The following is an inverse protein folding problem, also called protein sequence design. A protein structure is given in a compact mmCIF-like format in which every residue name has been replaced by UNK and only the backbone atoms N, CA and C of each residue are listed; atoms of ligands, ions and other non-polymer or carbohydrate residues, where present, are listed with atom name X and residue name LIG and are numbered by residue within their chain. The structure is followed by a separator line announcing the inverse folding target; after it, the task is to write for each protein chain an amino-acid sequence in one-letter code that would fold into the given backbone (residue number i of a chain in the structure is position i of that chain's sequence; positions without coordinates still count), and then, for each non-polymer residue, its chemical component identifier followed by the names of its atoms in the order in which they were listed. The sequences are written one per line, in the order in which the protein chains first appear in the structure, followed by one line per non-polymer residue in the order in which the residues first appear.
data_IF_015878045065
#
_entry.id   IF_015878045065
#
_cell.length_a   1.000
_cell.length_b   1.000
_cell.length_c   1.000
_cell.angle_alpha   90.00
_cell.angle_beta   90.00
_cell.angle_gamma   90.00
#
_symmetry.space_group_name_H-M   'P 1'
#
loop_
_entity.id
_entity.type
_entity.pdbx_description
1 polymer ?
#
# COMPACT_ATOMS: atom_id res chain seq x y z
N UNK A 1 -16.68 -19.07 -39.49
CA UNK A 1 -16.59 -17.85 -38.79
C UNK A 1 -15.25 -17.19 -39.72
N UNK A 2 -15.18 -15.83 -39.33
CA UNK A 2 -14.22 -15.24 -39.35
C UNK A 2 -13.19 -15.25 -37.96
N UNK A 3 -11.71 -15.03 -38.05
CA UNK A 3 -11.02 -15.44 -37.01
C UNK A 3 -11.16 -14.35 -35.52
N UNK A 4 -11.21 -13.21 -36.55
CA UNK A 4 -11.76 -12.17 -35.51
C UNK A 4 -12.96 -12.37 -34.11
N UNK A 5 -14.21 -13.10 -35.07
CA UNK A 5 -15.36 -13.33 -33.98
C UNK A 5 -15.20 -14.66 -33.21
N UNK A 6 -14.20 -15.83 -33.67
CA UNK A 6 -13.76 -17.07 -33.34
C UNK A 6 -12.85 -16.31 -31.41
N UNK A 7 -12.06 -15.30 -32.33
CA UNK A 7 -11.23 -14.82 -31.19
C UNK A 7 -11.63 -14.11 -30.38
N UNK A 8 -12.93 -13.24 -30.29
CA UNK A 8 -13.52 -12.56 -29.53
C UNK A 8 -14.35 -13.43 -28.71
N UNK A 9 -15.45 -14.56 -28.95
CA UNK A 9 -16.00 -15.48 -28.50
C UNK A 9 -14.91 -15.97 -27.43
N UNK A 10 -13.83 -16.41 -27.80
CA UNK A 10 -12.89 -17.48 -27.10
C UNK A 10 -12.39 -16.48 -25.62
N UNK A 11 -12.59 -15.27 -26.00
CA UNK A 11 -11.79 -14.00 -24.82
C UNK A 11 -13.44 -14.19 -24.30
N UNK A 12 -14.18 -14.21 -24.79
CA UNK A 12 -15.48 -14.10 -23.59
C UNK A 12 -15.38 -15.09 -22.61
N UNK A 13 -15.11 -16.51 -23.23
CA UNK A 13 -15.53 -17.66 -22.25
C UNK A 13 -14.40 -17.97 -21.42
N UNK A 14 -12.97 -17.54 -22.44
CA UNK A 14 -11.84 -17.08 -21.65
C UNK A 14 -11.63 -15.86 -20.01
N UNK A 15 -12.74 -15.61 -20.13
CA UNK A 15 -12.99 -14.02 -19.52
C UNK A 15 -11.55 -13.35 -19.74
N UNK A 16 -10.60 -13.11 -20.91
CA UNK A 16 -9.40 -12.65 -21.05
C UNK A 16 -9.62 -11.64 -22.40
N UNK A 17 -8.75 -10.55 -22.63
CA UNK A 17 -8.97 -9.68 -23.88
C UNK A 17 -8.11 -10.97 -25.20
N UNK A 18 -8.96 -10.16 -26.37
CA UNK A 18 -8.68 -10.90 -28.02
C UNK A 18 -7.31 -10.78 -27.98
N UNK A 19 -6.29 -10.51 -27.62
CA UNK A 19 -5.04 -9.92 -27.89
C UNK A 19 -4.42 -11.28 -27.17
N UNK A 20 -4.63 -11.75 -25.76
CA UNK A 20 -4.14 -12.49 -24.95
C UNK A 20 -5.12 -14.41 -25.62
N UNK A 21 -6.08 -14.38 -26.73
CA UNK A 21 -5.83 -15.37 -27.30
C UNK A 21 -5.22 -15.47 -28.10
N UNK A 22 -4.64 -17.28 -28.36
CA UNK A 22 -3.64 -17.43 -29.17
C UNK A 22 -4.70 -18.93 -30.05
N UNK A 23 -4.89 -18.73 -31.06
CA UNK A 23 -5.17 -19.93 -31.93
C UNK A 23 -3.73 -20.86 -32.20
N UNK A 24 -3.56 -21.91 -32.26
CA UNK A 24 -3.01 -23.04 -32.99
C UNK A 24 -3.14 -23.21 -33.89
N UNK A 25 -4.22 -24.38 -34.14
CA UNK A 25 -4.81 -24.86 -35.05
C UNK A 25 -5.69 -24.00 -35.80
N UNK A 26 -5.47 -22.99 -37.01
CA UNK A 26 -6.37 -22.35 -37.65
C UNK A 26 -7.51 -23.25 -38.52
N UNK A 27 -6.92 -24.13 -39.29
CA UNK A 27 -7.72 -25.42 -39.88
C UNK A 27 -9.07 -25.50 -39.09
N UNK A 28 -9.11 -26.13 -37.94
CA UNK A 28 -10.01 -26.63 -36.91
C UNK A 28 -10.73 -25.46 -36.22
N UNK A 29 -10.20 -24.59 -36.38
CA UNK A 29 -10.80 -23.50 -35.22
C UNK A 29 -11.83 -22.32 -36.45
N UNK A 30 -11.70 -22.32 -38.28
CA UNK A 30 -12.19 -21.93 -39.08
C UNK A 30 -13.83 -22.83 -39.19
N UNK A 31 -13.77 -24.02 -38.54
CA UNK A 31 -15.06 -24.89 -38.39
C UNK A 31 -15.85 -24.73 -37.45
N UNK A 32 -15.77 -24.22 -36.41
CA UNK A 32 -16.15 -23.66 -35.69
C UNK A 32 -17.29 -22.66 -35.76
N UNK A 33 -18.56 -22.59 -35.28
CA UNK A 33 -19.80 -21.86 -35.62
C UNK A 33 -20.57 -21.52 -34.13
N UNK A 34 -20.67 -22.30 -33.04
CA UNK A 34 -20.79 -22.28 -31.62
C UNK A 34 -20.04 -21.92 -31.13
N UNK A 35 -20.30 -20.90 -29.74
CA UNK A 35 -19.65 -20.88 -28.21
C UNK A 35 -19.34 -22.29 -27.89
N UNK A 36 -19.92 -23.35 -27.98
CA UNK A 36 -19.84 -24.94 -27.13
C UNK A 36 -18.89 -24.99 -28.03
N UNK A 37 -18.48 -25.42 -29.37
CA UNK A 37 -17.64 -25.97 -30.16
C UNK A 37 -16.07 -25.12 -29.57
N UNK A 38 -16.05 -23.80 -29.42
CA UNK A 38 -14.90 -22.85 -29.00
C UNK A 38 -14.41 -23.69 -27.75
N UNK A 39 -15.07 -23.81 -26.85
CA UNK A 39 -15.17 -24.62 -25.79
C UNK A 39 -14.24 -25.65 -25.64
N UNK A 40 -14.81 -26.93 -26.79
CA UNK A 40 -14.34 -27.52 -27.05
C UNK A 40 -12.70 -27.93 -27.59
N UNK A 41 -13.04 -26.75 -28.65
CA UNK A 41 -11.00 -26.24 -29.01
C UNK A 41 -10.13 -26.08 -28.01
N UNK A 42 -10.64 -24.91 -26.87
CA UNK A 42 -10.14 -24.85 -25.70
C UNK A 42 -9.88 -25.87 -25.01
N UNK A 43 -10.38 -27.20 -24.49
CA UNK A 43 -10.08 -27.99 -24.20
C UNK A 43 -9.09 -29.18 -24.87
N UNK A 44 -9.45 -29.02 -26.27
CA UNK A 44 -8.32 -29.62 -27.05
C UNK A 44 -7.10 -29.00 -27.40
N UNK A 45 -6.74 -27.32 -26.80
CA UNK A 45 -5.66 -26.66 -27.39
C UNK A 45 -5.47 -26.27 -28.45
N UNK A 46 -6.49 -26.21 -29.16
CA UNK A 46 -6.47 -25.61 -30.28
C UNK A 46 -6.39 -24.19 -29.99
N UNK A 47 -7.19 -23.80 -29.44
CA UNK A 47 -7.26 -22.25 -28.99
C UNK A 47 -6.48 -22.07 -27.42
N UNK A 48 -5.80 -21.70 -27.39
CA UNK A 48 -4.83 -21.09 -26.02
C UNK A 48 -5.06 -19.62 -24.84
N UNK A 49 -4.91 -19.74 -23.92
CA UNK A 49 -4.78 -18.63 -23.38
C UNK A 49 -2.91 -18.13 -23.33
N UNK A 50 -2.74 -17.29 -23.65
CA UNK A 50 -1.60 -15.96 -23.49
C UNK A 50 -1.46 -15.98 -22.05
N UNK A 51 -0.72 -16.74 -21.24
CA UNK A 51 -0.03 -15.83 -19.78
C UNK A 51 -0.14 -14.48 -20.20
N UNK A 52 -0.50 -14.13 -18.97
CA UNK A 52 -0.39 -12.21 -18.84
C UNK A 52 1.43 -11.92 -18.70
N UNK A 53 1.86 -11.33 -19.28
CA UNK A 53 3.18 -10.06 -18.97
C UNK A 53 3.10 -9.58 -18.04
N UNK A 54 3.77 -9.86 -16.89
CA UNK A 54 3.97 -9.19 -15.46
C UNK A 54 4.83 -8.29 -15.35
N UNK A 55 5.16 -7.03 -14.99
CA UNK A 55 6.34 -6.26 -15.11
C UNK A 55 7.17 -6.74 -13.62
N UNK A 56 8.45 -7.07 -13.73
CA UNK A 56 8.84 -7.51 -12.02
C UNK A 56 8.83 -5.95 -11.19
N UNK A 57 9.11 -6.55 -10.04
CA UNK A 57 8.64 -5.29 -9.17
C UNK A 57 10.45 -5.63 -7.83
N UNK A 58 11.14 -6.96 -8.70
CA UNK A 58 12.39 -6.91 -8.18
C UNK A 58 13.70 -5.76 -7.74
N UNK A 59 14.02 -4.69 -9.00
CA UNK A 59 14.48 -3.71 -8.49
C UNK A 59 13.99 -2.21 -7.84
N UNK A 60 12.64 -2.16 -7.67
CA UNK A 60 11.34 -1.28 -6.87
C UNK A 60 11.97 -1.93 -5.34
N UNK A 61 11.24 -3.07 -5.01
CA UNK A 61 11.59 -3.50 -3.96
C UNK A 61 12.92 -3.37 -3.11
N UNK A 62 13.92 -3.94 -3.77
CA UNK A 62 15.38 -3.79 -3.62
C UNK A 62 15.76 -2.18 -3.38
N UNK A 63 15.24 -0.92 -4.19
CA UNK A 63 15.08 0.15 -4.00
C UNK A 63 14.56 0.80 -2.52
N UNK A 64 13.70 0.01 -2.21
CA UNK A 64 12.87 0.46 -1.03
C UNK A 64 13.27 -0.03 0.34
N UNK A 65 13.92 -1.26 0.12
CA UNK A 65 14.99 -1.98 0.87
C UNK A 65 16.24 -1.27 1.24
N UNK A 66 16.73 -0.15 0.79
CA UNK A 66 17.69 0.27 0.52
C UNK A 66 17.74 1.52 1.61
N UNK A 67 16.19 2.56 0.67
CA UNK A 67 16.11 3.56 1.73
C UNK A 67 14.79 3.11 2.77
N UNK A 68 14.32 2.13 3.14
CA UNK A 68 14.54 2.23 4.64
C UNK A 68 15.20 1.80 5.39
N UNK A 69 16.34 0.93 5.01
CA UNK A 69 17.75 1.32 5.87
C UNK A 69 18.83 2.33 5.74
N UNK A 70 17.58 4.04 5.12
CA UNK A 70 18.22 5.19 5.73
C UNK A 70 19.32 5.36 4.47
N UNK A 71 19.41 4.76 3.26
CA UNK A 71 19.87 4.89 2.15
C UNK A 71 19.56 5.71 0.93
N UNK A 72 20.07 6.22 -0.05
CA UNK A 72 19.25 7.34 -1.23
C UNK A 72 18.53 8.09 -0.59
N UNK A 73 18.57 8.64 0.56
CA UNK A 73 17.73 9.79 0.89
C UNK A 73 18.23 11.16 0.98
N UNK A 74 19.75 11.27 0.54
CA UNK A 74 20.08 12.57 0.34
C UNK A 74 20.02 13.77 -0.07
N UNK A 75 20.13 14.81 -0.07
CA UNK A 75 19.96 16.21 -0.62
C UNK A 75 19.72 16.13 -1.73
N UNK A 76 20.83 15.50 -2.93
CA UNK A 76 21.04 15.63 -4.12
C UNK A 76 19.53 14.28 -4.95
N UNK A 77 18.86 13.45 -3.66
CA UNK A 77 18.27 13.07 -4.81
C UNK A 77 16.76 13.45 -4.39
N UNK A 78 16.29 14.50 -3.77
CA UNK A 78 15.42 14.98 -3.15
C UNK A 78 15.02 16.41 -4.06
N UNK A 79 13.71 15.97 -4.59
CA UNK A 79 13.16 16.93 -5.91
C UNK A 79 12.40 18.12 -5.19
N UNK A 80 12.00 17.81 -3.74
CA UNK A 80 10.85 18.29 -3.73
C UNK A 80 11.22 19.50 -2.21
N UNK A 81 10.67 20.19 -2.28
CA UNK A 81 10.79 21.42 -0.96
C UNK A 81 10.65 20.76 0.60
N UNK A 82 11.41 21.17 1.88
CA UNK A 82 11.77 19.91 3.00
C UNK A 82 10.50 19.61 3.21
N UNK A 83 9.53 20.62 3.80
CA UNK A 83 8.15 20.47 3.97
C UNK A 83 6.81 19.91 2.47
N UNK A 84 7.34 19.56 1.80
CA UNK A 84 6.41 18.68 0.51
C UNK A 84 5.79 17.26 0.99
N UNK A 85 7.30 16.37 1.86
CA UNK A 85 6.60 14.97 2.53
C UNK A 85 6.09 14.94 3.30
N UNK A 86 6.31 15.98 4.84
CA UNK A 86 5.65 15.58 5.53
C UNK A 86 5.46 17.39 6.15
N UNK A 87 3.75 17.88 6.27
CA UNK A 87 3.83 19.42 6.33
C UNK A 87 3.93 19.63 7.71
N UNK A 88 4.24 20.61 8.53
CA UNK A 88 4.15 21.29 9.84
C UNK A 88 3.20 20.78 10.83
N UNK A 89 2.01 20.95 9.67
CA UNK A 89 0.50 20.67 10.67
C UNK A 89 0.65 19.07 10.94
N UNK A 90 1.01 18.16 10.17
CA UNK A 90 1.29 17.01 10.28
C UNK A 90 2.11 16.27 11.25
N UNK A 91 3.28 17.17 11.01
CA UNK A 91 4.43 16.99 12.12
C UNK A 91 4.02 17.20 13.46
N UNK A 92 2.88 18.14 13.96
CA UNK A 92 2.68 17.94 14.90
C UNK A 92 1.32 17.73 15.90
N UNK A 93 0.53 17.05 14.86
CA UNK A 93 -0.76 16.15 15.19
C UNK A 93 0.06 14.96 15.02
N UNK A 94 0.99 14.34 14.56
CA UNK A 94 1.46 13.43 15.07
C UNK A 94 2.38 13.62 16.29
N UNK A 95 2.56 14.26 16.42
CA UNK A 95 3.48 15.09 18.34
C UNK A 95 2.47 14.41 18.97
N UNK A 96 1.37 15.78 19.08
CA UNK A 96 0.36 16.12 20.32
C UNK A 96 -0.03 14.41 20.41
N UNK A 97 -0.63 13.73 19.26
CA UNK A 97 -1.51 12.76 19.23
C UNK A 97 -0.50 11.29 20.07
N UNK A 98 0.66 11.68 20.00
CA UNK A 98 1.03 10.42 20.27
C UNK A 98 1.14 10.93 21.99
N UNK A 99 1.76 12.02 22.12
CA UNK A 99 1.99 12.43 23.75
C UNK A 99 0.36 12.08 24.27
N UNK A 100 -0.34 12.35 23.78
CA UNK A 100 -2.15 12.35 24.39
C UNK A 100 -2.65 10.77 25.17
N UNK A 101 -2.01 10.14 23.62
CA UNK A 101 -2.20 8.59 23.46
C UNK A 101 -1.33 7.82 24.91
N UNK A 102 -0.34 8.59 25.16
CA UNK A 102 0.42 7.75 26.39
C UNK A 102 -0.12 8.49 27.73
N UNK A 103 -0.43 9.32 27.53
CA UNK A 103 -1.20 10.31 28.70
C UNK A 103 -2.70 9.73 29.11
N UNK A 104 -3.61 8.94 28.05
CA UNK A 104 -4.12 8.23 27.82
C UNK A 104 -4.14 6.69 28.53
N UNK A 105 -2.96 6.24 28.45
CA UNK A 105 -2.35 5.03 28.58
C UNK A 105 -1.82 5.69 30.52
N UNK A 106 -1.56 6.50 30.70
CA UNK A 106 -0.84 6.65 31.96
C UNK A 106 -2.44 7.02 32.99
N UNK A 107 -3.22 7.79 32.78
CA UNK A 107 -4.61 8.06 33.48
C UNK A 107 -4.64 7.47 34.45
N UNK A 108 -4.81 5.94 34.06
CA UNK A 108 -5.60 5.30 35.65
C UNK A 108 -4.30 5.32 37.08
N UNK A 109 -2.93 5.38 36.41
CA UNK A 109 -2.20 5.33 36.84
C UNK A 109 -1.38 6.84 37.73
N UNK A 110 -2.04 7.91 37.25
CA UNK A 110 -1.56 9.37 37.36
C UNK A 110 -2.49 9.81 39.13
N UNK A 111 -1.68 10.89 39.82
CA UNK A 111 -2.44 11.35 40.71
C UNK A 111 -3.52 12.23 40.33
N UNK A 112 -4.48 12.62 41.21
CA UNK A 112 -6.42 12.95 40.70
C UNK A 112 -5.39 14.65 39.90
N UNK A 113 -6.08 15.19 39.31
CA UNK A 113 -5.63 16.34 38.17
C UNK A 113 -4.77 15.95 38.22
N UNK A 114 -3.78 15.68 37.87
CA UNK A 114 -2.42 15.58 37.33
C UNK A 114 -2.50 15.47 35.73
N UNK A 115 -3.71 14.52 35.38
CA UNK A 115 -3.67 14.35 33.87
C UNK A 115 -4.64 15.54 32.93
N UNK A 116 -5.28 16.42 33.86
CA UNK A 116 -5.86 17.87 32.90
C UNK A 116 -4.63 18.97 32.80
N UNK A 117 -3.52 19.12 33.44
CA UNK A 117 -2.52 19.99 33.89
C UNK A 117 -1.57 19.04 32.33
N UNK A 118 -1.43 18.10 32.85
CA UNK A 118 -0.51 17.43 31.71
C UNK A 118 -0.94 17.49 30.40
N UNK A 119 -2.38 17.25 30.16
CA UNK A 119 -3.08 17.38 28.48
C UNK A 119 -3.03 18.95 28.00
N UNK A 120 -3.06 19.90 29.22
CA UNK A 120 -2.68 21.71 28.82
C UNK A 120 -1.07 21.80 28.61
N UNK A 121 -0.45 21.21 29.04
CA UNK A 121 1.08 21.40 29.07
C UNK A 121 1.38 20.94 27.15
N UNK A 122 1.01 19.37 26.99
CA UNK A 122 0.89 18.86 26.13
C UNK A 122 0.47 19.71 24.53
N UNK A 123 -0.46 20.17 24.81
CA UNK A 123 -1.54 21.49 24.37
C UNK A 123 -0.36 22.51 24.04
N UNK A 124 0.52 22.98 24.86
CA UNK A 124 1.09 24.37 25.02
C UNK A 124 3.06 23.50 24.14
N UNK A 125 2.96 22.43 24.06
CA UNK A 125 4.31 22.15 23.04
C UNK A 125 5.74 21.89 24.01
N UNK A 126 5.07 21.51 25.53
CA UNK A 126 6.15 21.96 26.70
C UNK A 126 7.06 20.67 26.68
N UNK A 127 6.56 19.65 25.76
CA UNK A 127 7.47 18.24 25.41
C UNK A 127 8.06 17.79 23.94
N UNK A 128 9.18 17.83 23.53
CA UNK A 128 9.49 17.63 22.76
C UNK A 128 9.59 15.96 21.94
N UNK A 129 8.88 15.02 22.68
CA UNK A 129 8.99 13.63 22.65
C UNK A 129 8.01 12.94 23.55
N UNK A 130 7.92 12.13 23.77
CA UNK A 130 6.68 10.95 24.55
C UNK A 130 7.83 10.65 25.80
N UNK A 131 9.00 10.62 25.93
CA UNK A 131 10.52 10.33 26.84
C UNK A 131 10.05 11.43 28.12
N UNK A 132 10.08 12.81 27.11
CA UNK A 132 10.20 13.52 28.32
C UNK A 132 9.22 14.41 28.45
N UNK A 133 7.80 13.77 28.40
CA UNK A 133 6.48 13.20 29.37
C UNK A 133 6.63 12.48 30.46
N UNK A 134 7.16 11.22 29.94
CA UNK A 134 7.16 10.36 31.02
C UNK A 134 8.21 10.70 32.22
N UNK A 135 9.43 11.60 31.71
CA UNK A 135 10.24 12.03 32.74
C UNK A 135 9.65 12.63 33.75
N UNK A 136 9.10 13.81 32.76
CA UNK A 136 8.53 15.07 33.92
C UNK A 136 7.65 14.25 34.68
N UNK A 137 6.57 13.73 34.51
CA UNK A 137 5.51 12.62 35.05
C UNK A 137 6.42 11.77 36.38
N UNK A 138 7.84 11.32 36.14
CA UNK A 138 8.66 10.52 37.37
C UNK A 138 9.17 11.76 38.01
N UNK A 139 9.72 12.50 37.75
CA UNK A 139 10.70 13.97 38.47
C UNK A 139 9.57 14.16 39.30
N UNK A 140 8.15 14.85 39.01
CA UNK A 140 7.60 15.31 39.73
C UNK A 140 6.31 14.28 40.41
N UNK A 141 7.00 12.95 40.34
CA UNK A 141 6.28 11.70 41.53
C UNK A 141 4.40 12.07 41.43
N UNK A 142 4.17 12.00 39.72
CA UNK A 142 2.32 12.35 39.27
C UNK A 142 2.56 10.82 39.32
N UNK A 143 2.91 9.73 39.27
CA UNK A 143 2.13 8.50 39.55
C UNK A 143 2.13 7.81 41.05
N UNK A 144 0.80 7.43 41.39
CA UNK A 144 0.18 6.64 42.12
C UNK A 144 0.44 5.36 43.02
#
# INVERSE_FOLDING_TARGET
MTVQTIKRLAAKVLKCGENRVRIVDLAKARDSLTTDDVRGLIKEGAIQLKPSVGQSRAKARFKAERRNAGRRRGEGSRKGTYYAKHTLKQRWMKKVRSQRGLLHQLKPRLVEGAYAKLYKMVKGNNFKAKRQLVLYVEENKLLK
#
